data_IF_396879527657
#
_entry.id   IF_396879527657
#
_cell.length_a   1.000
_cell.length_b   1.000
_cell.length_c   1.000
_cell.angle_alpha   90.00
_cell.angle_beta   90.00
_cell.angle_gamma   90.00
#
_symmetry.space_group_name_H-M   'P 1'
#
loop_
_entity.id
_entity.type
_entity.pdbx_description
1 polymer ?
#
# COMPACT_ATOMS: atom_id res chain seq x y z
N UNK A 1 8.87 -8.33 -15.66
CA UNK A 1 9.27 -9.51 -14.12
C UNK A 1 10.81 -8.90 -13.34
N UNK A 2 10.82 -9.53 -12.64
CA UNK A 2 12.07 -9.28 -11.61
C UNK A 2 13.40 -9.70 -12.29
N UNK A 3 14.62 -9.44 -12.48
CA UNK A 3 15.61 -9.83 -13.42
C UNK A 3 17.20 -10.48 -12.19
N UNK A 4 15.70 -11.38 -11.63
CA UNK A 4 16.80 -12.64 -10.67
C UNK A 4 16.47 -13.83 -11.24
N UNK A 5 17.58 -14.67 -10.68
CA UNK A 5 17.22 -16.56 -10.74
C UNK A 5 16.07 -16.64 -10.08
N UNK A 6 15.55 -17.62 -10.32
CA UNK A 6 14.61 -18.75 -9.30
C UNK A 6 15.62 -18.96 -8.18
N UNK A 7 15.01 -18.88 -6.68
CA UNK A 7 15.41 -19.07 -5.81
C UNK A 7 16.55 -18.17 -5.30
N UNK A 8 16.38 -17.10 -5.82
CA UNK A 8 18.15 -16.40 -4.90
C UNK A 8 18.08 -15.85 -4.35
N UNK A 9 17.10 -15.71 -3.36
CA UNK A 9 16.91 -15.14 -2.06
C UNK A 9 16.07 -15.89 -0.59
N UNK A 10 16.47 -15.46 0.11
CA UNK A 10 16.28 -16.01 1.42
C UNK A 10 14.93 -15.17 2.01
N UNK A 11 15.03 -14.13 1.38
CA UNK A 11 14.26 -12.94 2.35
C UNK A 11 13.69 -11.25 1.06
N UNK A 12 12.87 -11.33 0.82
CA UNK A 12 12.36 -10.11 -0.20
C UNK A 12 11.57 -9.62 0.56
N UNK A 13 11.63 -8.01 0.92
CA UNK A 13 10.88 -7.48 1.28
C UNK A 13 10.12 -5.95 0.27
N UNK A 14 8.63 -6.18 0.10
CA UNK A 14 8.75 -5.44 -0.71
C UNK A 14 7.69 -3.91 0.38
N UNK A 15 8.02 -2.73 -0.24
CA UNK A 15 7.46 -1.95 0.75
C UNK A 15 6.90 -0.87 -0.18
N UNK A 16 5.53 -0.12 0.48
CA UNK A 16 4.92 1.25 -0.52
C UNK A 16 5.08 1.40 -1.96
N UNK A 17 4.78 0.26 -2.27
CA UNK A 17 4.71 0.17 -4.12
C UNK A 17 3.83 0.61 -4.84
N UNK A 18 2.55 -0.19 -4.23
CA UNK A 18 0.65 0.40 -4.61
C UNK A 18 0.50 1.19 -5.28
N UNK A 19 1.24 2.26 -5.50
CA UNK A 19 0.84 4.33 -6.06
C UNK A 19 2.12 3.78 -6.75
N UNK A 20 2.72 3.65 -7.26
CA UNK A 20 3.26 2.74 -8.89
C UNK A 20 3.25 2.19 -9.21
N UNK A 21 2.30 1.07 -9.15
CA UNK A 21 2.24 0.04 -10.31
C UNK A 21 0.33 0.09 -10.25
N UNK A 22 0.25 -0.43 -11.49
CA UNK A 22 -1.48 -0.66 -11.62
C UNK A 22 -1.80 -2.09 -10.71
N UNK A 23 -3.14 -1.80 -10.07
CA UNK A 23 -3.60 -2.94 -9.30
C UNK A 23 -3.87 -4.64 -10.19
N UNK A 24 -3.75 -4.51 -11.31
CA UNK A 24 -4.11 -5.69 -12.28
C UNK A 24 -2.50 -6.06 -12.41
N UNK A 25 -1.59 -5.79 -12.13
CA UNK A 25 -0.21 -6.30 -12.21
C UNK A 25 0.32 -6.49 -10.56
N UNK A 26 -0.77 -6.85 -9.38
CA UNK A 26 -0.19 -7.55 -8.62
C UNK A 26 -0.14 -9.09 -8.33
N UNK A 27 -1.08 -9.32 -8.85
CA UNK A 27 -0.94 -10.97 -9.04
C UNK A 27 0.15 -11.60 -10.00
N UNK A 28 0.91 -10.98 -10.83
CA UNK A 28 2.49 -11.02 -11.50
C UNK A 28 3.60 -10.87 -10.72
N UNK A 29 3.39 -9.51 -9.73
CA UNK A 29 4.19 -9.26 -9.02
C UNK A 29 4.26 -10.20 -7.92
N UNK A 30 3.51 -11.09 -7.29
CA UNK A 30 3.75 -11.94 -6.26
C UNK A 30 4.00 -12.87 -6.52
N UNK A 31 3.57 -13.37 -8.06
CA UNK A 31 4.40 -14.46 -8.16
C UNK A 31 5.60 -14.96 -8.42
N UNK A 32 6.30 -13.57 -9.16
CA UNK A 32 7.54 -12.99 -9.38
C UNK A 32 8.45 -12.74 -7.93
N UNK A 33 7.84 -12.38 -7.04
CA UNK A 33 8.69 -12.75 -5.65
C UNK A 33 8.70 -13.99 -5.37
N UNK A 34 7.68 -14.73 -5.27
CA UNK A 34 7.64 -16.53 -4.69
C UNK A 34 8.51 -17.22 -5.56
N UNK A 35 8.70 -16.72 -7.03
CA UNK A 35 9.83 -17.49 -7.79
C UNK A 35 11.46 -17.49 -7.24
N UNK A 36 11.86 -15.37 -7.26
CA UNK A 36 12.92 -15.69 -6.81
C UNK A 36 13.19 -15.89 -5.21
N UNK A 37 12.37 -16.15 -4.58
CA UNK A 37 12.62 -16.58 -3.00
C UNK A 37 12.97 -18.16 -3.57
N UNK A 38 13.60 -18.92 -2.15
CA UNK A 38 14.28 -19.99 -2.29
C UNK A 38 13.16 -20.90 -1.54
N UNK A 39 12.71 -22.24 -1.45
CA UNK A 39 12.16 -22.94 -0.85
C UNK A 39 12.43 -22.90 0.72
N UNK A 40 11.88 -22.76 1.68
CA UNK A 40 11.40 -21.60 2.69
C UNK A 40 11.99 -20.56 3.15
N UNK A 41 12.24 -19.74 2.35
CA UNK A 41 12.23 -18.42 1.99
C UNK A 41 11.00 -17.48 2.44
N UNK A 42 11.52 -16.67 3.16
CA UNK A 42 9.87 -15.64 3.81
C UNK A 42 10.14 -14.22 2.63
N UNK A 43 8.90 -13.87 2.40
CA UNK A 43 8.06 -12.56 2.15
C UNK A 43 7.77 -11.37 2.99
N UNK A 44 8.03 -10.69 3.08
CA UNK A 44 7.25 -9.28 3.68
C UNK A 44 6.76 -8.56 2.75
N UNK A 45 5.14 -8.03 2.77
CA UNK A 45 5.17 -6.59 1.74
C UNK A 45 4.46 -5.85 3.11
N UNK A 46 4.31 -4.83 3.37
CA UNK A 46 3.84 -3.23 4.08
C UNK A 46 3.23 -2.82 2.62
N UNK A 47 2.12 -2.26 2.67
CA UNK A 47 1.44 -1.38 1.88
C UNK A 47 0.19 -0.76 2.93
N UNK A 48 0.04 0.29 1.91
CA UNK A 48 -1.11 1.21 2.40
C UNK A 48 -2.54 0.17 1.60
N UNK A 49 -4.15 0.54 2.13
CA UNK A 49 -5.16 -0.20 2.00
C UNK A 49 -4.93 0.25 0.43
N UNK A 50 -5.25 -0.11 -0.78
CA UNK A 50 -5.20 -0.09 -1.89
C UNK A 50 -6.68 -1.00 -2.10
N UNK A 51 -7.71 0.33 -2.08
CA UNK A 51 -9.06 0.46 -2.61
C UNK A 51 -10.22 0.32 -3.43
N UNK A 52 -10.81 -0.38 -3.79
CA UNK A 52 -11.56 0.02 -4.84
C UNK A 52 -12.63 1.09 -4.54
N UNK A 53 -12.86 2.09 -4.82
CA UNK A 53 -13.68 3.37 -4.50
C UNK A 53 -15.20 3.15 -4.61
N UNK A 54 -15.95 3.43 -4.05
CA UNK A 54 -17.39 3.09 -3.49
C UNK A 54 -17.62 1.77 -3.65
N UNK A 55 -16.88 1.09 -3.24
CA UNK A 55 -17.74 -0.83 -2.90
C UNK A 55 -18.13 -0.63 -1.65
N UNK A 56 -19.33 -1.65 -2.09
CA UNK A 56 -20.32 -2.59 -1.52
C UNK A 56 -19.42 -3.28 -0.38
N UNK A 57 -20.23 -3.74 0.74
CA UNK A 57 -20.07 -4.55 1.56
C UNK A 57 -19.13 -5.68 1.22
N UNK A 58 -19.50 -6.30 0.31
CA UNK A 58 -18.97 -7.26 0.18
C UNK A 58 -17.29 -6.96 -0.69
N UNK A 59 -17.52 -6.15 -1.72
CA UNK A 59 -16.38 -5.94 -2.32
C UNK A 59 -15.20 -4.83 -1.28
N UNK A 60 -15.64 -4.34 -0.10
CA UNK A 60 -14.76 -4.00 0.39
C UNK A 60 -14.05 -5.05 1.75
N UNK A 61 -15.23 -6.09 1.83
CA UNK A 61 -14.26 -7.06 2.14
C UNK A 61 -13.35 -7.77 1.27
N UNK A 62 -13.58 -7.96 0.27
CA UNK A 62 -12.71 -8.39 -1.03
C UNK A 62 -11.47 -7.60 -0.72
N UNK A 63 -11.32 -5.99 -0.70
CA UNK A 63 -10.10 -5.25 -0.64
C UNK A 63 -9.47 -5.43 0.50
N UNK A 64 -9.94 -5.79 1.40
CA UNK A 64 -9.32 -5.99 2.89
C UNK A 64 -8.96 -7.22 3.15
N UNK A 65 -8.91 -7.99 1.95
CA UNK A 65 -8.48 -9.75 2.19
C UNK A 65 -7.89 -9.93 0.52
N UNK A 66 -7.33 -9.16 0.20
CA UNK A 66 -6.83 -8.93 -1.33
C UNK A 66 -5.77 -9.55 -1.30
N UNK A 67 -4.59 -9.04 -1.03
CA UNK A 67 -3.10 -9.35 -0.53
C UNK A 67 -3.18 -11.26 0.12
N UNK A 68 -3.83 -10.99 0.70
CA UNK A 68 -3.87 -12.92 1.87
C UNK A 68 -4.47 -13.56 0.87
N UNK A 69 -5.46 -13.55 -0.20
CA UNK A 69 -5.51 -14.20 -1.48
C UNK A 69 -4.26 -14.26 -2.33
N UNK A 70 -4.22 -12.92 -2.96
CA UNK A 70 -3.27 -13.22 -4.17
C UNK A 70 -1.63 -13.72 -3.48
N UNK A 71 -1.27 -13.56 -2.37
CA UNK A 71 -0.31 -14.74 -1.63
C UNK A 71 -0.53 -16.30 -1.45
N UNK A 72 -2.06 -16.21 -1.58
CA UNK A 72 -1.85 -17.65 -1.05
C UNK A 72 -2.00 -18.47 -1.96
N UNK A 73 -2.53 -17.63 -3.35
CA UNK A 73 -3.01 -18.20 -4.68
C UNK A 73 -1.28 -18.35 -5.41
N UNK A 74 -0.43 -17.46 -5.49
CA UNK A 74 0.93 -17.67 -5.48
C UNK A 74 1.80 -19.22 -4.75
N UNK A 75 1.52 -19.52 -3.75
CA UNK A 75 2.01 -20.54 -3.49
C UNK A 75 2.17 -20.32 -2.20
N UNK A 76 2.56 -19.08 -1.20
CA UNK A 76 2.45 -18.53 0.03
C UNK A 76 1.92 -19.50 0.99
N UNK A 77 2.28 -19.81 2.17
CA UNK A 77 1.68 -20.60 3.44
C UNK A 77 2.21 -19.94 4.70
N UNK A 78 1.32 -19.90 5.49
CA UNK A 78 1.22 -19.34 6.85
C UNK A 78 1.49 -17.70 6.85
N UNK A 79 -0.17 -17.37 5.80
CA UNK A 79 -0.39 -15.89 5.18
C UNK A 79 -0.63 -15.04 6.58
N UNK A 80 0.29 -14.20 7.36
CA UNK A 80 -0.07 -13.56 8.44
C UNK A 80 -0.18 -12.08 7.76
N UNK A 81 -1.39 -11.46 8.72
CA UNK A 81 -1.33 -9.76 8.74
C UNK A 81 -1.41 -9.16 9.39
N UNK A 82 -0.45 -7.78 10.05
CA UNK A 82 -0.88 -7.22 10.80
C UNK A 82 -1.40 -5.75 10.15
N UNK A 83 -2.17 -4.82 10.95
CA UNK A 83 -2.61 -3.77 10.49
C UNK A 83 -2.02 -2.39 11.74
N UNK A 84 -1.95 -1.73 11.11
CA UNK A 84 -1.34 -0.23 12.36
C UNK A 84 -1.91 1.12 11.28
N UNK A 85 -2.86 1.75 12.01
CA UNK A 85 -3.41 2.75 12.03
C UNK A 85 -2.27 4.27 12.16
N UNK A 86 -1.66 4.93 10.71
CA UNK A 86 -0.61 5.96 11.18
C UNK A 86 -1.64 7.07 10.99
N UNK A 87 -1.54 7.50 12.01
CA UNK A 87 -2.29 9.33 12.13
C UNK A 87 -1.75 9.84 11.66
N UNK A 88 -2.29 10.74 10.88
CA UNK A 88 -2.02 11.71 10.06
C UNK A 88 -2.64 13.72 10.58
N UNK A 89 -1.52 13.99 11.18
CA UNK A 89 -1.63 15.70 11.96
C UNK A 89 -0.97 15.69 13.41
N UNK A 90 -1.12 16.81 13.87
CA UNK A 90 -0.71 16.81 15.14
C UNK A 90 -0.91 16.28 16.47
N UNK A 91 -2.75 15.71 16.15
CA UNK A 91 -3.66 15.11 17.17
C UNK A 91 -2.42 13.52 17.08
N UNK A 92 -1.46 13.04 15.93
CA UNK A 92 -0.75 11.90 16.09
C UNK A 92 0.46 12.58 17.02
N UNK A 93 0.28 13.63 17.63
CA UNK A 93 2.12 14.02 18.29
C UNK A 93 2.71 14.27 17.09
N UNK A 94 4.44 14.14 17.11
CA UNK A 94 5.51 14.80 16.09
C UNK A 94 5.32 13.56 15.14
N UNK A 95 4.85 12.28 15.42
CA UNK A 95 4.96 11.26 14.23
C UNK A 95 4.31 11.33 13.40
N UNK A 96 2.64 11.53 13.65
CA UNK A 96 1.29 12.12 12.87
C UNK A 96 1.87 13.63 11.62
N UNK A 97 2.39 14.63 12.39
CA UNK A 97 2.63 15.52 11.57
C UNK A 97 3.99 15.21 10.83
N UNK A 98 4.60 14.43 10.56
CA UNK A 98 5.92 13.72 10.04
C UNK A 98 4.99 12.69 8.74
N UNK A 99 4.07 11.89 9.48
CA UNK A 99 3.24 11.38 8.45
C UNK A 99 2.48 12.04 7.40
N UNK A 100 1.77 13.28 7.91
CA UNK A 100 1.45 13.76 7.14
C UNK A 100 2.15 14.63 5.98
N UNK A 101 3.30 15.27 6.52
CA UNK A 101 4.44 15.95 5.50
C UNK A 101 3.97 14.92 4.58
N UNK A 102 4.45 13.45 4.99
CA UNK A 102 4.79 12.62 4.17
C UNK A 102 3.83 12.24 2.86
N UNK A 103 2.84 12.28 3.58
CA UNK A 103 1.39 11.75 2.92
C UNK A 103 1.20 12.97 1.84
N UNK A 104 0.95 14.18 2.06
CA UNK A 104 1.26 15.50 1.36
C UNK A 104 2.28 15.53 0.24
N UNK A 105 3.11 15.04 0.40
CA UNK A 105 4.46 14.79 -0.79
C UNK A 105 4.15 13.61 -1.68
N UNK A 106 3.91 12.63 -0.85
CA UNK A 106 3.61 11.55 -1.83
C UNK A 106 2.61 11.48 -2.97
N UNK A 107 1.09 12.46 -2.17
CA UNK A 107 -0.10 12.81 -3.05
C UNK A 107 0.15 13.76 -4.21
N UNK A 108 1.19 15.03 -3.78
CA UNK A 108 1.69 15.77 -4.75
C UNK A 108 3.15 15.11 -5.61
N UNK A 109 3.41 14.32 -5.36
CA UNK A 109 4.21 13.05 -6.56
C UNK A 109 3.28 12.10 -7.58
N UNK A 110 2.26 12.34 -7.24
CA UNK A 110 1.01 11.78 -8.31
C UNK A 110 0.40 12.91 -8.83
N UNK A 111 0.74 14.28 -8.96
CA UNK A 111 0.02 15.13 -9.50
C UNK A 111 -0.28 14.75 -10.79
N UNK A 112 0.62 14.41 -11.95
CA UNK A 112 -0.13 14.11 -13.36
C UNK A 112 -0.97 12.85 -13.39
N UNK A 113 -1.18 12.48 -12.61
CA UNK A 113 -2.37 11.44 -12.16
C UNK A 113 -3.65 12.06 -11.74
N UNK A 114 -3.73 12.85 -10.67
CA UNK A 114 -4.50 13.41 -10.07
C UNK A 114 -5.51 14.49 -11.24
N UNK A 115 -4.49 15.35 -11.79
CA UNK A 115 -5.22 16.43 -12.92
C UNK A 115 -5.46 15.97 -13.95
N UNK A 116 -5.77 13.88 -14.06
CA UNK A 116 -6.90 13.32 -14.63
C UNK A 116 -8.23 13.56 -14.28
N UNK A 117 -8.37 14.00 -13.39
CA UNK A 117 -9.88 13.58 -12.19
C UNK A 117 -9.90 14.81 -12.02
N UNK A 118 -8.96 15.75 -11.48
CA UNK A 118 -9.02 17.25 -11.30
C UNK A 118 -8.97 18.06 -12.46
N UNK A 119 -10.00 19.60 -12.06
CA UNK A 119 -9.94 20.40 -13.18
C UNK A 119 -8.59 21.24 -13.24
N UNK A 120 -7.68 21.10 -12.56
CA UNK A 120 -6.29 22.13 -12.67
C UNK A 120 -5.44 21.97 -11.46
N UNK A 121 -4.28 22.58 -11.62
CA UNK A 121 -3.08 22.75 -10.66
C UNK A 121 -4.00 23.48 -9.30
N UNK A 122 -4.58 24.22 -9.61
CA UNK A 122 -5.13 25.11 -8.28
C UNK A 122 -6.29 24.60 -7.77
N UNK A 123 -6.75 23.73 -8.00
CA UNK A 123 -7.82 22.91 -7.06
C UNK A 123 -7.03 21.71 -6.52
N UNK A 124 -5.88 21.17 -6.80
CA UNK A 124 -4.91 20.16 -6.26
C UNK A 124 -4.36 20.40 -5.20
N UNK A 125 -3.72 21.82 -5.79
CA UNK A 125 -2.73 23.01 -4.53
C UNK A 125 -3.84 22.93 -2.97
N UNK A 126 -4.93 23.58 -3.33
CA UNK A 126 -6.06 23.77 -2.34
C UNK A 126 -6.67 22.44 -1.63
N UNK A 127 -7.18 21.64 -2.26
CA UNK A 127 -6.78 20.03 -1.22
C UNK A 127 -5.81 20.05 -0.59
N UNK A 128 -4.68 19.65 -1.42
CA UNK A 128 -3.25 19.97 -0.25
C UNK A 128 -3.39 20.61 0.85
N UNK A 129 -4.05 21.61 0.36
CA UNK A 129 -3.77 22.53 1.78
C UNK A 129 -4.70 22.22 2.66
N UNK A 130 -6.14 22.23 2.12
CA UNK A 130 -7.03 21.83 3.18
C UNK A 130 -6.88 20.58 3.90
N UNK A 131 -6.24 19.32 3.55
CA UNK A 131 -5.95 18.47 3.67
C UNK A 131 -5.19 18.14 5.25
N UNK A 132 -3.71 19.62 4.75
CA UNK A 132 -3.04 19.77 5.98
C UNK A 132 -3.55 20.36 7.03
N UNK A 133 -4.97 20.97 7.13
CA UNK A 133 -5.75 21.29 8.50
C UNK A 133 -6.35 19.89 8.91
N UNK A 134 -7.80 19.55 7.70
CA UNK A 134 -8.52 18.46 8.17
C UNK A 134 -8.01 17.27 8.80
N UNK A 135 -6.83 16.91 8.65
CA UNK A 135 -6.47 15.70 8.86
C UNK A 135 -6.25 15.82 10.48
N UNK A 136 -5.74 16.64 11.28
CA UNK A 136 -5.87 17.07 12.50
C UNK A 136 -7.26 17.21 13.64
N UNK A 137 -8.41 17.91 12.47
CA UNK A 137 -9.25 17.76 13.31
C UNK A 137 -10.72 16.74 13.27
N UNK A 138 -10.60 16.07 12.20
CA UNK A 138 -10.75 14.43 12.52
C UNK A 138 -10.36 13.51 12.99
N UNK A 139 -9.19 13.90 13.75
CA UNK A 139 -8.45 12.07 13.66
C UNK A 139 -8.11 11.28 12.49
N UNK A 140 -7.88 11.81 11.40
CA UNK A 140 -7.54 10.93 10.18
C UNK A 140 -6.46 10.37 10.49
N UNK A 141 -6.42 8.72 9.83
CA UNK A 141 -5.00 7.99 9.59
C UNK A 141 -5.02 7.68 8.55
N UNK A 142 -4.07 6.70 7.96
CA UNK A 142 -3.85 5.78 6.79
C UNK A 142 -4.02 4.33 7.75
N UNK A 143 -4.64 3.63 7.05
CA UNK A 143 -4.58 1.81 7.51
C UNK A 143 -3.23 1.21 6.83
N UNK A 144 -2.02 0.82 7.46
CA UNK A 144 -1.06 0.34 6.66
C UNK A 144 -1.15 -1.07 7.25
N UNK A 145 -0.65 -2.15 6.46
CA UNK A 145 -0.95 -3.64 6.43
C UNK A 145 0.43 -4.04 6.00
N UNK A 146 0.92 -5.01 7.12
CA UNK A 146 2.20 -5.90 7.00
C UNK A 146 1.48 -7.24 6.73
N UNK A 147 2.01 -8.01 6.03
CA UNK A 147 1.98 -9.44 5.72
C UNK A 147 3.63 -9.66 5.57
N UNK A 148 3.31 -10.92 6.18
CA UNK A 148 4.54 -12.00 5.68
C UNK A 148 4.12 -13.47 5.59
N UNK A 149 4.76 -13.95 4.99
CA UNK A 149 4.17 -15.24 4.04
C UNK A 149 5.37 -16.41 4.18
N UNK A 150 5.26 -17.57 4.20
CA UNK A 150 6.46 -18.68 3.77
C UNK A 150 6.61 -19.21 2.55
N UNK A 151 7.08 -19.15 1.37
CA UNK A 151 7.64 -20.02 0.48
C UNK A 151 7.79 -21.63 0.68
N UNK A 152 6.89 -22.52 0.94
CA UNK A 152 7.11 -24.28 0.91
C UNK A 152 8.56 -24.59 0.24
#
# INVERSE_FOLDING_TARGET
ELPYLNGSFDFVHQRMIGHRIPLAVWPGRVRDIYRVLRHGGLIEVVEQEIMLGNAGPRTTELNQHMLDQLLSLAGFRDVHRQSVEVPLGSWGGPSGELAQRAYVRMTNAMRSALLTVLPDDAALDELLACMGEEVSEYGTFVPVHFYWARKP
#
